data_IF_765225521114
#
_entry.id   IF_765225521114
#
_cell.length_a   1.000
_cell.length_b   1.000
_cell.length_c   1.000
_cell.angle_alpha   90.00
_cell.angle_beta   90.00
_cell.angle_gamma   90.00
#
_symmetry.space_group_name_H-M   'P 1'
#
loop_
_entity.id
_entity.type
_entity.pdbx_description
1 polymer ?
#
# COMPACT_ATOMS: atom_id res chain seq x y z
N UNK A 1 5.83 -16.28 22.85
CA UNK A 1 5.84 -15.09 22.47
C UNK A 1 5.09 -14.41 22.26
N UNK A 2 4.05 -13.76 23.41
CA UNK A 2 2.56 -12.91 23.02
C UNK A 2 3.39 -11.61 21.59
N UNK A 3 2.68 -12.29 20.80
CA UNK A 3 2.75 -11.57 19.41
C UNK A 3 2.43 -10.07 19.59
N UNK A 4 3.66 -9.01 19.69
CA UNK A 4 3.23 -7.52 19.42
C UNK A 4 2.35 -7.38 18.60
N UNK A 5 1.37 -6.66 18.58
CA UNK A 5 0.83 -6.05 16.99
C UNK A 5 1.62 -4.94 16.73
N UNK A 6 1.59 -4.42 15.70
CA UNK A 6 1.65 -3.23 14.79
C UNK A 6 1.23 -1.95 15.58
N UNK A 7 1.91 -0.73 16.08
CA UNK A 7 1.34 0.44 16.52
C UNK A 7 0.13 1.26 15.36
N UNK A 8 0.84 0.90 14.10
CA UNK A 8 -0.24 1.18 13.16
C UNK A 8 0.26 0.93 11.81
N UNK A 9 -0.89 0.42 11.22
CA UNK A 9 -1.16 -0.21 9.82
C UNK A 9 -2.11 0.20 9.10
N UNK A 10 -1.22 0.48 7.45
CA UNK A 10 -1.87 1.63 6.13
C UNK A 10 -2.07 0.61 5.45
N UNK A 11 -3.21 0.22 4.52
CA UNK A 11 -3.52 -0.23 3.48
C UNK A 11 -3.85 0.43 2.06
N UNK A 12 -3.24 0.43 1.23
CA UNK A 12 -3.33 0.86 -0.35
C UNK A 12 -3.56 -0.01 -1.58
N UNK A 13 -4.23 0.34 -2.23
CA UNK A 13 -5.03 -0.19 -3.76
C UNK A 13 -4.53 0.84 -4.27
N UNK A 14 -3.56 0.34 -5.66
CA UNK A 14 -3.24 1.30 -6.62
C UNK A 14 -3.39 0.56 -7.63
N UNK A 15 -3.93 1.55 -9.17
CA UNK A 15 -4.25 0.97 -10.21
C UNK A 15 -3.62 1.81 -10.81
N UNK A 16 -2.76 1.39 -12.18
CA UNK A 16 -2.01 2.11 -13.06
C UNK A 16 -2.86 2.32 -14.16
N UNK A 17 -2.91 2.98 -15.17
CA UNK A 17 -3.92 3.14 -16.08
C UNK A 17 -4.16 4.53 -16.86
N UNK A 18 -5.43 4.39 -17.54
CA UNK A 18 -6.24 5.51 -18.07
C UNK A 18 -6.93 5.95 -17.31
N UNK A 19 -7.21 7.15 -16.47
CA UNK A 19 -8.73 6.81 -15.59
C UNK A 19 -8.98 8.75 -16.15
N UNK A 20 -10.45 8.80 -15.84
CA UNK A 20 -10.98 10.12 -16.20
C UNK A 20 -11.31 10.65 -14.72
N UNK A 21 -9.83 11.23 -14.15
CA UNK A 21 -10.54 11.89 -12.27
C UNK A 21 -11.94 12.45 -12.17
N UNK A 22 -12.63 12.86 -13.01
CA UNK A 22 -13.82 13.92 -13.15
C UNK A 22 -15.15 12.83 -13.01
N UNK A 23 -14.88 11.58 -13.00
CA UNK A 23 -16.36 10.95 -12.59
C UNK A 23 -16.42 10.35 -10.97
N UNK A 24 -15.39 10.26 -10.09
CA UNK A 24 -15.06 9.85 -9.13
C UNK A 24 -15.68 10.90 -8.47
N UNK A 25 -16.63 11.12 -8.56
CA UNK A 25 -17.53 12.13 -7.20
C UNK A 25 -18.28 11.08 -6.07
N UNK A 26 -18.71 11.55 -5.44
CA UNK A 26 -19.62 10.92 -4.25
C UNK A 26 -20.51 10.51 -4.79
N UNK A 27 -21.26 11.97 -5.33
CA UNK A 27 -22.77 11.32 -6.19
C UNK A 27 -22.94 10.15 -7.44
N UNK A 28 -21.60 9.96 -7.77
CA UNK A 28 -21.26 9.05 -8.84
C UNK A 28 -21.31 7.66 -8.30
N UNK A 29 -20.69 7.55 -6.89
CA UNK A 29 -20.04 6.22 -6.14
C UNK A 29 -21.37 5.76 -5.48
N UNK A 30 -22.48 7.10 -5.00
CA UNK A 30 -24.05 7.54 -4.87
C UNK A 30 -25.05 6.63 -5.93
N UNK A 31 -24.95 6.46 -7.24
CA UNK A 31 -25.80 6.39 -8.08
C UNK A 31 -25.56 5.15 -8.33
N UNK A 32 -24.30 4.48 -8.48
CA UNK A 32 -23.44 3.29 -8.53
C UNK A 32 -24.18 2.15 -7.57
N UNK A 33 -24.88 2.60 -6.22
CA UNK A 33 -24.87 2.38 -5.06
C UNK A 33 -23.29 1.23 -4.50
N UNK A 34 -22.71 1.68 -4.93
CA UNK A 34 -21.07 1.85 -4.49
C UNK A 34 -21.56 2.22 -2.63
N UNK A 35 -21.74 3.44 -2.73
CA UNK A 35 -21.47 4.05 -1.27
C UNK A 35 -23.45 4.31 -0.85
N UNK A 36 -23.68 3.97 0.34
CA UNK A 36 -25.28 4.35 1.00
C UNK A 36 -25.54 5.97 1.09
N UNK A 37 -26.83 6.53 0.86
CA UNK A 37 -26.82 7.53 0.30
C UNK A 37 -25.85 8.50 1.92
N UNK A 38 -26.42 8.55 2.63
CA UNK A 38 -25.73 9.18 4.01
C UNK A 38 -24.04 9.01 3.82
N UNK A 39 -23.05 7.89 3.56
CA UNK A 39 -22.22 8.16 3.13
C UNK A 39 -21.71 8.82 2.00
N UNK A 40 -22.21 8.91 1.07
CA UNK A 40 -22.07 9.90 -0.21
C UNK A 40 -22.35 11.67 0.22
N UNK A 41 -23.29 11.72 1.55
CA UNK A 41 -23.75 12.86 1.70
C UNK A 41 -22.40 13.58 2.35
N UNK A 42 -21.71 12.14 3.18
CA UNK A 42 -20.86 12.76 4.66
C UNK A 42 -19.42 13.09 3.83
N UNK A 43 -19.05 12.52 2.82
CA UNK A 43 -18.12 12.67 1.83
C UNK A 43 -17.44 13.94 1.86
N UNK A 44 -16.23 13.82 2.25
CA UNK A 44 -15.33 15.63 2.58
C UNK A 44 -14.64 15.34 0.71
N UNK A 45 -15.09 16.40 0.16
CA UNK A 45 -14.56 16.67 -1.69
C UNK A 45 -13.29 17.88 -1.17
N UNK A 46 -12.68 17.22 -1.47
CA UNK A 46 -11.34 18.32 -1.33
C UNK A 46 -10.67 18.92 -2.91
N UNK A 47 -11.33 17.99 -3.30
CA UNK A 47 -10.96 18.34 -5.23
C UNK A 47 -11.26 17.31 -6.37
N UNK A 48 -12.26 17.98 -7.13
CA UNK A 48 -12.69 17.21 -8.44
C UNK A 48 -12.84 17.91 -9.32
N UNK A 49 -11.87 17.30 -10.80
CA UNK A 49 -11.77 17.93 -11.90
C UNK A 49 -10.90 17.30 -13.19
N UNK A 50 -10.86 17.48 -14.10
CA UNK A 50 -10.54 16.03 -15.28
C UNK A 50 -9.26 15.69 -14.63
N UNK A 51 -8.40 16.88 -14.20
CA UNK A 51 -7.35 16.37 -14.05
C UNK A 51 -6.79 15.72 -12.24
N UNK A 52 -7.59 16.03 -11.28
CA UNK A 52 -7.66 15.68 -10.20
C UNK A 52 -8.54 15.08 -9.55
N UNK A 53 -8.65 13.98 -8.75
CA UNK A 53 -9.88 14.08 -7.77
C UNK A 53 -9.45 13.55 -6.53
N UNK A 54 -9.98 13.75 -5.07
CA UNK A 54 -9.63 13.36 -4.48
C UNK A 54 -10.75 13.76 -3.30
N UNK A 55 -11.02 12.43 -2.33
CA UNK A 55 -12.38 12.44 -1.93
C UNK A 55 -11.90 11.77 -0.46
N UNK A 56 -12.34 12.12 0.70
CA UNK A 56 -12.08 11.41 1.90
C UNK A 56 -13.76 10.89 2.27
N UNK A 57 -14.43 9.45 2.40
CA UNK A 57 -15.56 8.82 2.65
C UNK A 57 -14.97 7.86 3.55
N UNK A 58 -15.63 7.50 4.70
CA UNK A 58 -15.53 6.52 5.08
C UNK A 58 -13.91 5.89 6.25
N UNK A 59 -13.37 7.27 6.61
CA UNK A 59 -11.95 7.47 6.83
C UNK A 59 -11.45 6.59 5.94
N UNK A 60 -11.63 6.40 4.71
CA UNK A 60 -10.98 6.16 3.38
C UNK A 60 -11.01 7.05 2.20
N UNK A 61 -8.93 7.35 2.01
CA UNK A 61 -8.61 8.56 0.64
C UNK A 61 -9.16 7.75 -0.26
N UNK A 62 -9.69 8.57 -1.11
CA UNK A 62 -9.56 8.11 -2.74
C UNK A 62 -8.12 9.43 -3.55
N UNK A 63 -7.86 9.04 -3.88
CA UNK A 63 -7.04 9.90 -4.61
C UNK A 63 -6.71 9.38 -6.23
N UNK A 64 -7.71 9.83 -7.77
CA UNK A 64 -7.12 10.10 -8.67
C UNK A 64 -6.64 10.82 -9.64
N UNK A 65 -5.71 10.75 -10.41
CA UNK A 65 -5.03 10.94 -11.41
C UNK A 65 -5.24 10.78 -12.53
N UNK A 66 -5.11 11.15 -13.79
CA UNK A 66 -5.38 10.69 -15.12
C UNK A 66 -4.80 8.80 -15.49
N UNK A 67 -3.12 8.77 -14.69
CA UNK A 67 -2.31 7.99 -14.65
C UNK A 67 -2.77 6.55 -13.69
N UNK A 68 -3.76 7.19 -12.20
CA UNK A 68 -3.48 6.60 -11.55
C UNK A 68 -4.88 6.74 -10.60
N UNK A 69 -5.19 5.15 -10.57
CA UNK A 69 -6.10 5.51 -8.92
C UNK A 69 -5.51 4.91 -7.44
N UNK A 70 -5.65 5.38 -6.95
CA UNK A 70 -5.37 5.17 -5.23
C UNK A 70 -6.87 5.14 -4.23
N UNK A 71 -6.51 4.41 -3.81
CA UNK A 71 -7.75 4.05 -2.77
C UNK A 71 -6.97 3.26 -1.24
N UNK A 72 -6.83 4.27 -0.27
CA UNK A 72 -5.73 3.80 1.01
C UNK A 72 -7.09 4.07 2.30
N UNK A 73 -6.75 2.94 3.08
CA UNK A 73 -7.11 3.24 4.51
C UNK A 73 -5.93 3.67 5.68
N UNK A 74 -6.00 4.43 6.61
CA UNK A 74 -5.19 4.38 7.90
C UNK A 74 -5.13 3.40 8.58
N UNK A 75 -6.20 2.62 8.60
CA UNK A 75 -7.24 1.53 9.80
C UNK A 75 -6.98 0.06 8.75
N UNK A 76 -6.34 -0.62 9.50
CA UNK A 76 -6.14 -2.00 8.62
C UNK A 76 -7.37 -2.81 8.79
N UNK A 77 -8.31 -2.64 9.63
CA UNK A 77 -9.26 -3.19 9.72
C UNK A 77 -10.46 -2.74 9.29
N UNK A 78 -10.41 -2.05 8.27
CA UNK A 78 -11.42 -1.46 7.21
C UNK A 78 -10.85 -1.72 5.98
N UNK A 79 -9.71 -2.67 5.61
CA UNK A 79 -9.08 -3.04 4.47
C UNK A 79 -10.00 -3.67 3.54
N UNK A 80 -10.90 -4.82 3.86
CA UNK A 80 -12.19 -6.10 3.39
C UNK A 80 -12.47 -4.76 2.55
N UNK A 81 -13.32 -3.77 3.80
CA UNK A 81 -14.27 -2.78 2.85
C UNK A 81 -13.69 -1.80 1.86
N UNK A 82 -12.20 -1.57 2.14
CA UNK A 82 -11.53 -0.86 0.91
C UNK A 82 -11.35 -1.72 -0.31
N UNK A 83 -10.97 -3.10 -0.15
CA UNK A 83 -11.00 -3.75 -0.97
C UNK A 83 -12.32 -4.26 -1.79
N UNK A 84 -13.32 -4.25 -1.00
CA UNK A 84 -15.10 -4.13 -1.57
C UNK A 84 -15.42 -3.10 -2.85
N UNK A 85 -14.94 -1.84 -2.35
CA UNK A 85 -15.12 -0.66 -2.80
C UNK A 85 -14.46 -0.76 -4.33
N UNK A 86 -13.03 -0.79 -4.22
CA UNK A 86 -12.71 -0.90 -5.35
C UNK A 86 -12.92 -2.17 -6.27
N UNK A 87 -13.67 -3.32 -5.77
CA UNK A 87 -13.66 -4.19 -7.23
C UNK A 87 -15.06 -3.44 -7.26
N UNK A 88 -16.31 -3.30 -6.55
CA UNK A 88 -17.29 -2.29 -6.74
C UNK A 88 -17.26 -1.28 -7.82
N UNK A 89 -16.51 -0.69 -7.51
CA UNK A 89 -16.23 0.57 -8.64
C UNK A 89 -15.65 -0.24 -9.87
N UNK A 90 -14.84 -0.90 -10.29
CA UNK A 90 -14.09 -1.74 -11.12
C UNK A 90 -15.02 -2.66 -12.20
N UNK A 91 -15.86 -3.09 -11.57
CA UNK A 91 -17.41 -4.18 -12.21
C UNK A 91 -18.03 -3.00 -12.62
N UNK A 92 -18.44 -1.52 -12.26
CA UNK A 92 -19.25 -0.92 -12.87
C UNK A 92 -17.89 0.12 -13.95
N UNK A 93 -17.19 -0.09 -14.35
CA UNK A 93 -16.33 0.39 -15.25
C UNK A 93 -14.96 -0.60 -16.20
N UNK A 94 -15.67 -1.26 -16.47
CA UNK A 94 -14.86 -2.79 -16.55
C UNK A 94 -13.98 -2.66 -17.81
N UNK A 95 -14.14 -1.65 -18.86
CA UNK A 95 -13.37 -1.03 -20.12
C UNK A 95 -12.56 -0.38 -19.40
N UNK A 96 -12.43 0.59 -18.56
CA UNK A 96 -11.21 0.81 -18.10
C UNK A 96 -9.93 0.63 -18.70
N UNK A 97 -9.09 1.64 -19.02
CA UNK A 97 -7.62 0.52 -19.68
C UNK A 97 -6.95 0.98 -17.84
N UNK A 98 -6.56 -0.60 -17.72
CA UNK A 98 -5.39 -0.39 -16.82
C UNK A 98 -4.39 -1.58 -17.17
N UNK A 99 -2.92 -1.48 -16.83
CA UNK A 99 -2.02 -2.08 -17.49
C UNK A 99 -0.88 -2.58 -15.78
N UNK A 100 -1.54 -2.18 -15.00
CA UNK A 100 -1.11 -2.51 -13.53
C UNK A 100 -1.55 -2.08 -12.48
N UNK A 101 -1.41 -3.71 -11.54
CA UNK A 101 -2.09 -3.22 -9.79
C UNK A 101 -1.34 -3.44 -8.98
N UNK A 102 -1.59 -2.83 -7.66
CA UNK A 102 -0.35 -2.95 -6.55
C UNK A 102 -1.68 -2.66 -5.44
N UNK A 103 -1.31 -3.62 -4.06
CA UNK A 103 -1.69 -3.77 -3.07
C UNK A 103 -0.11 -3.56 -2.48
N UNK A 104 -0.64 -2.62 -1.29
CA UNK A 104 0.51 -1.76 -0.82
C UNK A 104 0.09 -1.94 0.63
N UNK A 105 1.16 -1.98 2.18
CA UNK A 105 0.95 -1.67 3.05
C UNK A 105 1.85 -1.08 3.84
N UNK A 106 2.11 -0.16 4.89
CA UNK A 106 2.90 0.39 5.60
C UNK A 106 2.77 0.22 7.21
N UNK A 107 3.36 -1.16 7.54
CA UNK A 107 2.90 -1.21 9.34
C UNK A 107 4.43 -0.43 9.90
N UNK A 108 3.85 0.24 11.09
CA UNK A 108 4.48 0.92 11.74
C UNK A 108 4.57 0.59 13.50
N UNK A 109 6.11 0.29 13.96
CA UNK A 109 6.32 -0.17 15.42
C UNK A 109 6.53 1.32 16.08
N UNK A 110 6.99 1.50 16.95
CA UNK A 110 7.32 2.23 17.91
C UNK A 110 7.88 1.36 19.06
N UNK A 111 9.49 1.26 18.56
CA UNK A 111 10.24 0.55 19.49
C UNK A 111 10.49 1.25 21.08
N UNK A 112 10.26 2.82 21.02
CA UNK A 112 10.72 3.65 22.39
C UNK A 112 11.89 3.25 22.82
N UNK A 113 12.73 2.76 21.81
CA UNK A 113 14.46 2.56 22.33
C UNK A 113 15.08 2.99 21.15
N UNK A 114 15.97 3.55 21.38
CA UNK A 114 17.36 4.85 20.29
C UNK A 114 18.34 3.33 20.32
N UNK A 115 18.43 2.97 21.46
CA UNK A 115 19.70 1.96 20.58
C UNK A 115 19.31 0.54 20.35
N UNK A 116 18.09 0.37 19.82
CA UNK A 116 17.26 -0.86 19.43
C UNK A 116 17.29 -0.67 17.99
N UNK A 117 16.50 1.05 17.74
CA UNK A 117 16.41 1.44 16.71
C UNK A 117 17.77 1.70 15.60
N UNK A 118 18.81 2.29 16.01
CA UNK A 118 20.08 2.45 15.65
C UNK A 118 20.19 0.53 15.35
N UNK A 119 20.23 -0.34 16.32
CA UNK A 119 20.76 -1.80 15.89
C UNK A 119 20.16 -2.00 14.83
N UNK A 120 18.86 -1.73 14.53
CA UNK A 120 17.83 -2.21 13.00
C UNK A 120 18.86 -1.69 11.60
N UNK A 121 18.73 -0.35 11.67
CA UNK A 121 19.85 0.29 10.59
C UNK A 121 20.85 -0.07 10.85
N UNK A 122 21.87 -0.21 11.95
CA UNK A 122 22.63 -0.87 11.77
C UNK A 122 23.09 -2.49 11.24
N UNK A 123 22.10 -3.39 11.02
CA UNK A 123 22.18 -4.85 11.05
C UNK A 123 21.71 -4.91 9.23
N UNK A 124 20.63 -3.83 9.13
CA UNK A 124 20.45 -3.48 7.65
C UNK A 124 21.11 -2.95 6.67
N UNK A 125 22.80 -2.38 7.19
CA UNK A 125 23.38 -1.61 6.49
C UNK A 125 24.46 -0.89 7.38
N UNK A 126 24.88 -1.92 7.47
CA UNK A 126 26.66 -2.20 8.40
C UNK A 126 27.42 -0.95 8.31
N UNK A 127 27.91 0.01 8.95
CA UNK A 127 28.37 1.01 9.01
C UNK A 127 29.96 1.11 8.83
N UNK A 128 30.39 0.20 9.45
CA UNK A 128 31.74 -0.29 9.19
C UNK A 128 32.33 -0.55 7.56
N UNK A 129 31.40 -1.09 6.93
CA UNK A 129 31.83 -1.74 5.63
C UNK A 129 32.40 -0.36 4.83
N UNK A 130 31.76 0.45 4.82
CA UNK A 130 31.84 1.84 4.08
C UNK A 130 31.72 2.76 4.45
N UNK A 131 30.76 3.14 5.24
CA UNK A 131 29.95 4.32 5.65
C UNK A 131 30.55 5.29 6.63
N UNK A 132 31.54 4.85 7.86
CA UNK A 132 32.32 5.33 8.27
C UNK A 132 33.10 6.30 8.09
N UNK A 133 34.00 5.53 6.92
CA UNK A 133 34.78 6.26 6.35
C UNK A 133 34.39 7.60 5.57
N UNK A 134 33.34 7.80 4.57
CA UNK A 134 32.73 8.74 3.91
C UNK A 134 31.63 9.56 4.31
N UNK A 135 31.56 9.20 5.30
CA UNK A 135 30.27 10.15 6.13
C UNK A 135 30.61 10.34 7.67
N UNK A 136 30.04 11.39 8.04
CA UNK A 136 30.07 11.47 9.60
C UNK A 136 28.87 11.60 10.12
N UNK A 137 28.63 9.74 11.13
CA UNK A 137 27.80 9.79 12.31
C UNK A 137 26.06 9.48 10.71
N UNK A 138 26.69 8.07 9.84
CA UNK A 138 25.78 7.55 8.87
C UNK A 138 24.53 6.93 9.57
N UNK A 139 23.47 7.04 8.89
CA UNK A 139 22.23 6.39 9.42
C UNK A 139 21.34 5.48 8.42
N UNK A 140 20.72 5.31 8.39
CA UNK A 140 20.11 4.15 7.46
C UNK A 140 18.66 5.36 6.92
N UNK A 141 18.85 5.75 6.25
CA UNK A 141 17.40 6.76 5.59
C UNK A 141 16.57 6.16 5.06
N UNK A 142 16.46 4.95 4.21
CA UNK A 142 15.20 4.11 3.38
C UNK A 142 16.25 2.75 2.89
N UNK A 143 16.15 1.61 3.23
CA UNK A 143 16.47 0.28 2.65
C UNK A 143 15.40 -0.25 1.40
N UNK A 144 15.31 -0.38 0.17
CA UNK A 144 14.24 -1.15 -0.45
C UNK A 144 14.83 -2.68 -0.76
N UNK A 145 14.07 -3.57 -0.81
CA UNK A 145 14.73 -5.25 -1.05
C UNK A 145 13.56 -5.71 -2.39
N UNK A 146 13.90 -5.43 -3.63
CA UNK A 146 13.26 -6.17 -4.80
C UNK A 146 13.22 -7.58 -5.01
N UNK A 147 12.12 -8.00 -4.57
CA UNK A 147 11.49 -9.51 -5.03
C UNK A 147 10.75 -10.21 -6.32
N UNK A 148 11.06 -11.19 -6.78
CA UNK A 148 10.12 -11.47 -7.77
C UNK A 148 8.56 -12.41 -7.43
N UNK A 149 7.81 -12.12 -7.93
CA UNK A 149 6.80 -13.48 -7.98
C UNK A 149 6.81 -14.04 -9.01
N UNK A 150 6.25 -15.37 -8.37
CA UNK A 150 6.14 -16.63 -9.91
C UNK A 150 4.97 -16.80 -9.76
N UNK A 151 4.12 -17.52 -10.50
CA UNK A 151 3.22 -18.56 -10.30
C UNK A 151 2.26 -17.85 -11.37
N UNK A 152 0.41 -18.04 -11.16
CA UNK A 152 -0.71 -17.51 -12.08
C UNK A 152 -0.88 -16.00 -11.89
N UNK A 153 -0.40 -15.47 -10.94
CA UNK A 153 -0.10 -13.65 -10.73
C UNK A 153 1.51 -13.02 -10.60
N UNK A 154 2.32 -13.66 -11.41
CA UNK A 154 3.57 -12.95 -11.95
C UNK A 154 3.51 -11.49 -11.31
N UNK A 155 4.84 -10.89 -11.12
CA UNK A 155 4.81 -9.63 -10.79
C UNK A 155 6.15 -9.10 -9.54
N UNK A 156 6.00 -8.20 -8.92
CA UNK A 156 6.90 -7.60 -7.55
C UNK A 156 6.59 -7.13 -6.73
N UNK A 157 7.36 -7.66 -5.39
CA UNK A 157 7.26 -7.16 -4.62
C UNK A 157 8.51 -6.39 -3.88
N UNK A 158 8.01 -4.94 -3.59
CA UNK A 158 9.44 -4.10 -3.04
C UNK A 158 9.01 -4.18 -1.65
N UNK A 159 10.09 -4.41 -0.52
CA UNK A 159 9.80 -4.05 1.04
C UNK A 159 10.91 -3.11 0.88
N UNK A 160 10.53 -2.37 1.66
CA UNK A 160 10.83 -0.61 2.18
C UNK A 160 11.18 -1.13 3.54
N UNK A 161 12.27 -0.40 4.25
CA UNK A 161 12.82 -0.15 5.80
C UNK A 161 12.94 1.44 5.93
N UNK A 162 12.58 1.61 6.69
CA UNK A 162 12.41 3.13 7.20
C UNK A 162 12.77 3.80 8.64
N UNK A 163 12.86 4.31 8.77
CA UNK A 163 12.04 5.19 10.25
C UNK A 163 11.00 5.77 10.27
N UNK A 164 9.99 5.53 10.81
CA UNK A 164 8.85 5.84 11.21
C UNK A 164 8.67 7.49 11.13
N UNK A 165 7.95 8.38 10.25
CA UNK A 165 7.79 9.19 10.36
C UNK A 165 6.44 9.97 11.53
N UNK A 166 5.81 8.51 11.69
CA UNK A 166 4.50 8.40 13.53
C UNK A 166 5.82 8.98 14.20
N UNK A 167 6.73 8.27 14.57
CA UNK A 167 7.01 8.07 16.49
C UNK A 167 8.61 7.91 16.12
N UNK A 168 9.17 8.80 17.33
CA UNK A 168 10.21 9.27 17.12
C UNK A 168 11.35 8.05 16.96
N UNK A 169 11.34 6.82 17.68
CA UNK A 169 12.17 5.92 17.20
C UNK A 169 11.55 4.73 16.64
N UNK A 170 10.37 5.32 15.91
CA UNK A 170 10.21 4.13 14.94
C UNK A 170 10.47 3.62 13.71
N UNK A 171 10.29 2.04 13.56
CA UNK A 171 10.41 1.37 12.56
C UNK A 171 9.29 1.56 11.59
N UNK A 172 9.31 1.82 9.91
CA UNK A 172 7.99 1.31 9.31
C UNK A 172 9.06 0.35 7.76
N UNK A 173 7.69 -0.13 7.77
CA UNK A 173 7.71 -1.65 6.49
C UNK A 173 7.38 -1.18 5.97
N UNK A 174 7.42 -0.50 4.70
CA UNK A 174 6.44 -0.82 3.30
C UNK A 174 6.74 -2.01 2.42
N UNK A 175 5.57 -2.59 2.06
CA UNK A 175 5.71 -3.73 1.07
C UNK A 175 4.50 -3.28 -0.33
N UNK A 176 5.47 -3.54 -1.09
CA UNK A 176 4.49 -3.22 -3.15
C UNK A 176 4.24 -4.09 -3.27
N UNK A 177 2.97 -4.86 -3.55
CA UNK A 177 2.93 -6.16 -4.59
C UNK A 177 2.68 -5.39 -5.59
N UNK A 178 3.62 -5.45 -6.93
CA UNK A 178 3.06 -4.63 -7.47
C UNK A 178 2.74 -6.33 -8.93
N UNK A 179 1.60 -5.72 -9.50
CA UNK A 179 1.45 -7.08 -10.75
C UNK A 179 1.10 -5.94 -12.09
N UNK A 180 1.49 -7.00 -13.06
CA UNK A 180 1.29 -6.20 -14.21
C UNK A 180 0.13 -6.88 -14.64
N UNK A 181 -0.97 -6.47 -15.10
CA UNK A 181 -1.81 -6.73 -15.59
C UNK A 181 -2.37 -7.04 -16.90
N UNK A 182 -2.23 -8.13 -17.48
CA UNK A 182 -2.24 -8.60 -19.26
C UNK A 182 -3.57 -8.43 -19.94
N UNK A 183 -3.22 -8.06 -20.83
CA UNK A 183 -4.08 -7.63 -21.94
C UNK A 183 -5.16 -8.69 -22.29
N UNK A 184 -6.73 -8.36 -22.76
CA UNK A 184 -7.82 -8.70 -22.99
C UNK A 184 -7.09 -9.66 -24.13
N UNK A 185 -8.45 -10.79 -24.76
CA UNK A 185 -8.59 -11.12 -25.43
C UNK A 185 -8.35 -10.38 -27.26
N UNK A 186 -8.60 -9.25 -27.05
CA UNK A 186 -8.46 -8.28 -28.09
C UNK A 186 -7.08 -7.29 -28.11
N UNK A 187 -6.63 -7.79 -26.84
CA UNK A 187 -4.97 -7.27 -26.92
C UNK A 187 -4.94 -5.55 -26.44
N UNK A 188 -6.52 -5.41 -25.29
CA UNK A 188 -6.54 -3.62 -24.81
C UNK A 188 -6.36 -4.10 -23.35
N UNK A 189 -5.70 -3.29 -22.96
CA UNK A 189 -6.13 -3.28 -21.00
C UNK A 189 -7.31 -2.93 -21.03
N UNK A 190 -7.76 -3.67 -19.54
CA UNK A 190 -8.86 -3.55 -19.14
C UNK A 190 -8.54 -3.80 -17.16
N UNK A 191 -10.25 -3.21 -17.07
CA UNK A 191 -10.16 -3.50 -15.66
C UNK A 191 -10.59 -4.66 -14.89
N UNK A 192 -11.12 -5.52 -15.67
CA UNK A 192 -11.83 -7.01 -15.79
C UNK A 192 -10.16 -7.51 -15.32
N UNK A 193 -9.38 -7.53 -16.03
CA UNK A 193 -7.88 -8.37 -15.21
C UNK A 193 -7.10 -7.84 -14.11
N UNK A 194 -7.86 -6.95 -13.76
CA UNK A 194 -6.87 -6.27 -12.55
C UNK A 194 -8.14 -6.57 -11.40
N UNK A 195 -9.08 -7.20 -11.73
CA UNK A 195 -10.32 -7.65 -10.88
C UNK A 195 -9.89 -8.80 -10.44
N UNK A 196 -9.21 -9.66 -11.19
CA UNK A 196 -8.68 -10.89 -10.90
C UNK A 196 -8.21 -11.21 -10.51
N UNK A 197 -6.87 -10.13 -10.64
CA UNK A 197 -5.43 -9.91 -9.54
C UNK A 197 -5.90 -10.00 -8.17
N UNK A 198 -6.91 -8.29 -8.21
CA UNK A 198 -6.98 -7.82 -6.58
C UNK A 198 -7.69 -8.76 -6.34
N UNK A 199 -9.10 -9.54 -6.15
CA UNK A 199 -9.53 -10.44 -5.71
C UNK A 199 -8.68 -12.13 -5.19
N UNK A 200 -8.07 -12.28 -5.90
CA UNK A 200 -6.73 -13.47 -5.82
C UNK A 200 -5.59 -13.20 -4.63
N UNK A 201 -5.17 -12.13 -4.83
CA UNK A 201 -3.87 -12.03 -4.23
C UNK A 201 -4.39 -11.00 -3.29
N UNK A 202 -5.26 -10.34 -3.03
CA UNK A 202 -5.35 -9.42 -1.57
C UNK A 202 -4.97 -10.26 -0.38
N UNK A 203 -5.27 -11.03 0.12
CA UNK A 203 -5.51 -11.69 1.43
C UNK A 203 -3.99 -12.05 1.44
N UNK A 204 -3.47 -12.60 0.87
CA UNK A 204 -1.49 -13.18 0.41
C UNK A 204 -0.67 -12.01 0.88
N UNK A 205 -1.07 -11.02 -0.08
CA UNK A 205 -0.49 -9.83 -0.42
C UNK A 205 -0.50 -9.26 1.25
N UNK A 206 -1.36 -9.09 1.99
CA UNK A 206 -1.42 -8.50 2.70
C UNK A 206 -0.59 -9.44 4.21
N UNK A 207 -0.79 -10.66 4.01
CA UNK A 207 -0.31 -11.61 5.08
C UNK A 207 1.13 -11.48 4.94
N UNK A 208 1.44 -11.99 3.82
CA UNK A 208 3.23 -11.71 3.49
C UNK A 208 3.73 -10.62 4.03
N UNK A 209 2.92 -9.53 3.85
CA UNK A 209 3.98 -7.85 3.98
C UNK A 209 3.91 -8.15 5.63
N UNK A 210 2.75 -8.42 6.47
CA UNK A 210 2.73 -8.19 7.39
C UNK A 210 3.69 -9.53 8.75
N UNK A 211 3.84 -10.76 7.60
CA UNK A 211 4.82 -11.56 7.92
C UNK A 211 6.29 -10.67 7.91
N UNK A 212 6.90 -10.27 6.99
CA UNK A 212 7.71 -9.69 6.49
C UNK A 212 8.17 -8.47 7.65
N UNK A 213 7.38 -7.50 7.65
CA UNK A 213 7.14 -6.80 8.75
C UNK A 213 7.64 -7.43 10.42
N UNK A 214 6.61 -8.05 10.58
CA UNK A 214 7.32 -9.27 11.76
C UNK A 214 8.26 -9.68 11.86
N UNK A 215 8.61 -10.56 10.69
CA UNK A 215 10.42 -10.81 10.32
C UNK A 215 11.76 -9.89 10.62
N UNK A 216 11.37 -8.95 10.11
CA UNK A 216 12.30 -7.77 10.36
C UNK A 216 12.26 -7.30 12.29
N UNK A 217 11.08 -7.29 12.09
CA UNK A 217 11.17 -6.64 13.89
C UNK A 217 11.28 -7.47 14.89
N UNK A 218 11.56 -8.68 14.48
CA UNK A 218 11.96 -9.89 15.66
C UNK A 218 13.33 -10.28 15.49
N UNK A 219 13.34 -10.80 14.15
CA UNK A 219 14.88 -11.04 14.24
C UNK A 219 15.42 -10.26 14.63
N UNK A 220 15.64 -8.96 14.92
CA UNK A 220 16.67 -7.86 14.85
C UNK A 220 16.40 -7.74 16.79
N UNK A 221 14.84 -8.33 17.36
CA UNK A 221 14.36 -7.78 18.36
C UNK A 221 15.42 -8.67 19.48
N UNK A 222 16.05 -7.43 20.24
CA UNK A 222 16.26 -7.74 22.06
C UNK A 222 17.20 -8.87 22.27
N UNK A 223 17.40 -9.77 21.77
CA UNK A 223 18.20 -11.32 22.46
C UNK A 223 18.74 -11.68 21.30
N UNK A 224 19.99 -11.32 20.68
CA UNK A 224 21.00 -12.20 19.79
C UNK A 224 21.69 -12.32 20.83
N UNK A 225 21.83 -13.39 21.65
CA UNK A 225 22.61 -13.99 22.64
C UNK A 225 22.99 -15.43 22.00
#
# INVERSE_FOLDING_TARGET
MNQRHPDAEEVNCVLVGSFNPGIFHPEWFRRQEILLPAEAEQAQVRVVTPDVTEILFLDMRLDVLPDRFVFRTQDASSAEKLHDIVLAVFHRLPHTPVTACGINNEIHFDLGDEAYWHKIGHTLAPKELVWNEVLEKPGLQSLTIKGIRTGDFPGEVNVTVQPSKRFRFGLCVGSNSHFPVPRDDSGMPCSEKAISFLTAEWKTALEQSRRVAYRLFNSISKDAK
#
